data_IF_828442330424
#
_entry.id   IF_828442330424
#
_cell.length_a   1.000
_cell.length_b   1.000
_cell.length_c   1.000
_cell.angle_alpha   90.00
_cell.angle_beta   90.00
_cell.angle_gamma   90.00
#
_symmetry.space_group_name_H-M   'P 1'
#
loop_
_entity.id
_entity.type
_entity.pdbx_description
1 polymer ?
#
# COMPACT_ATOMS: atom_id res chain seq x y z
N UNK A 1 -10.72 5.25 14.36
CA UNK A 1 -10.31 5.15 13.27
C UNK A 1 -9.39 4.66 12.24
N UNK A 2 -9.29 3.97 11.67
CA UNK A 2 -8.09 2.47 11.15
C UNK A 2 -6.90 3.03 10.71
N UNK A 3 -6.73 4.20 9.84
CA UNK A 3 -5.54 4.57 9.89
C UNK A 3 -5.62 6.70 10.10
N UNK A 4 -4.66 6.74 10.46
CA UNK A 4 -4.48 8.13 11.16
C UNK A 4 -3.42 8.91 10.51
N UNK A 5 -3.24 10.37 10.23
CA UNK A 5 -2.76 10.89 9.45
C UNK A 5 -1.23 11.42 10.48
N UNK A 6 0.11 10.96 10.20
CA UNK A 6 0.89 11.42 11.44
C UNK A 6 2.29 12.39 10.93
N UNK A 7 3.71 12.66 11.01
CA UNK A 7 4.42 13.09 10.72
C UNK A 7 5.13 12.18 9.91
N UNK A 8 5.14 10.54 10.26
CA UNK A 8 5.44 9.74 9.41
C UNK A 8 4.92 9.43 8.14
N UNK A 9 3.79 10.03 7.92
CA UNK A 9 2.55 9.30 6.97
C UNK A 9 1.52 8.70 7.36
N UNK A 10 0.62 7.71 6.89
CA UNK A 10 -0.54 6.88 7.12
C UNK A 10 -0.03 6.12 8.16
N UNK A 11 -0.67 6.03 9.32
CA UNK A 11 -0.25 5.43 10.36
C UNK A 11 -1.57 3.91 10.73
N UNK A 12 -1.28 2.84 10.67
CA UNK A 12 -2.48 2.02 11.32
C UNK A 12 -2.00 1.77 12.87
N UNK A 13 -2.60 2.42 14.11
CA UNK A 13 -2.56 2.14 15.27
C UNK A 13 -2.78 0.63 15.32
N UNK A 14 -3.82 -0.46 15.56
CA UNK A 14 -4.15 -1.50 15.54
C UNK A 14 -3.45 -2.50 15.30
N UNK A 15 -2.76 -2.27 13.71
CA UNK A 15 -1.89 -3.02 13.32
C UNK A 15 -0.23 -2.93 13.60
N UNK A 16 0.17 -1.74 14.62
CA UNK A 16 1.44 -1.11 14.64
C UNK A 16 2.31 -0.77 12.70
N UNK A 17 1.61 -0.36 12.09
CA UNK A 17 2.39 -0.27 10.65
C UNK A 17 1.70 1.05 9.93
N UNK A 18 3.07 1.42 9.31
CA UNK A 18 2.49 2.84 8.16
C UNK A 18 2.37 2.13 6.74
N UNK A 19 1.39 2.57 6.30
CA UNK A 19 1.00 2.64 4.76
C UNK A 19 2.33 3.95 3.96
N UNK A 20 2.91 3.49 3.00
CA UNK A 20 3.82 4.98 2.14
C UNK A 20 4.35 5.18 2.99
N UNK A 21 5.55 5.42 4.35
CA UNK A 21 5.81 6.16 5.33
C UNK A 21 6.69 7.32 4.52
N UNK A 22 6.70 8.37 5.12
CA UNK A 22 7.44 9.53 4.83
C UNK A 22 8.81 9.42 5.25
N UNK A 23 8.86 8.65 6.54
CA UNK A 23 10.35 8.50 7.65
C UNK A 23 10.06 7.03 8.11
N UNK A 24 11.94 6.60 8.19
CA UNK A 24 11.68 5.08 8.34
C UNK A 24 10.75 4.71 9.56
N UNK A 25 10.65 3.52 9.59
CA UNK A 25 9.66 3.14 10.17
C UNK A 25 9.68 0.90 10.77
N UNK A 26 9.27 0.72 11.87
CA UNK A 26 9.79 -0.49 12.02
C UNK A 26 9.30 -1.19 10.79
N UNK A 27 7.88 -1.21 10.36
CA UNK A 27 6.80 -2.32 9.54
C UNK A 27 6.17 -0.83 8.38
N UNK A 28 6.61 -1.14 7.16
CA UNK A 28 6.40 -0.25 6.14
C UNK A 28 5.18 -1.19 4.74
N UNK A 29 3.91 -0.88 4.74
CA UNK A 29 3.13 -1.81 3.88
C UNK A 29 2.99 -0.76 2.96
N UNK A 30 4.12 -0.91 1.43
CA UNK A 30 4.01 -0.27 0.14
C UNK A 30 3.42 -0.81 -0.86
N UNK A 31 2.30 0.46 -1.50
CA UNK A 31 1.60 0.35 -2.14
C UNK A 31 2.50 0.23 -3.71
N UNK A 32 3.59 1.06 -3.62
CA UNK A 32 4.53 0.73 -5.26
C UNK A 32 5.66 1.22 -4.88
N UNK A 33 7.09 0.91 -5.87
CA UNK A 33 8.43 1.06 -5.77
C UNK A 33 8.58 2.40 -6.74
N UNK A 34 7.86 3.71 -5.87
CA UNK A 34 8.27 4.82 -6.28
C UNK A 34 9.27 5.80 -5.21
N UNK A 35 10.15 6.61 -5.46
CA UNK A 35 10.90 6.90 -4.34
C UNK A 35 10.26 7.43 -2.79
N UNK A 36 8.64 8.52 -3.57
CA UNK A 36 8.21 9.00 -2.30
C UNK A 36 7.51 8.50 -1.45
N UNK A 37 7.31 7.17 -1.98
CA UNK A 37 6.56 5.86 -1.44
C UNK A 37 7.11 5.23 -0.47
N UNK A 38 8.50 4.35 -1.32
CA UNK A 38 9.15 3.33 -0.81
C UNK A 38 10.67 4.00 -0.06
N UNK A 39 10.16 4.41 0.89
CA UNK A 39 11.00 4.91 1.83
C UNK A 39 12.14 4.05 2.64
N UNK A 40 13.40 4.46 2.15
CA UNK A 40 15.03 3.68 2.86
C UNK A 40 14.78 3.60 4.35
N UNK A 41 15.20 2.75 4.85
CA UNK A 41 15.55 2.53 6.16
C UNK A 41 14.45 2.24 7.38
N UNK A 42 13.55 1.19 6.53
CA UNK A 42 12.41 0.94 7.33
C UNK A 42 13.12 -0.76 7.94
N UNK A 43 12.57 -0.94 8.75
CA UNK A 43 13.03 -2.82 9.30
C UNK A 43 12.65 -3.54 8.23
N UNK A 44 10.98 -3.75 7.96
CA UNK A 44 10.50 -4.50 6.84
C UNK A 44 9.54 -3.76 6.57
N UNK A 45 9.48 -4.12 5.14
CA UNK A 45 8.24 -3.90 4.12
C UNK A 45 7.62 -4.88 3.37
N UNK A 46 6.14 -4.89 3.52
CA UNK A 46 5.41 -5.39 2.85
C UNK A 46 5.14 -5.12 1.28
N UNK A 47 5.45 -6.03 0.39
CA UNK A 47 4.46 -5.12 -0.87
C UNK A 47 3.83 -6.59 -1.70
N UNK A 48 3.39 -6.18 -2.64
CA UNK A 48 2.74 -7.26 -3.62
C UNK A 48 3.93 -7.77 -4.26
N UNK A 49 3.84 -9.31 -4.27
CA UNK A 49 4.94 -9.88 -5.35
C UNK A 49 5.79 -9.63 -6.45
N UNK A 50 4.66 -8.89 -8.14
CA UNK A 50 5.32 -8.37 -8.82
C UNK A 50 6.22 -7.52 -8.51
N UNK A 51 6.02 -6.14 -7.29
CA UNK A 51 6.83 -5.37 -7.17
C UNK A 51 8.35 -5.95 -6.15
N UNK A 52 8.14 -7.00 -5.96
CA UNK A 52 9.72 -7.06 -4.98
C UNK A 52 10.87 -6.93 -6.04
N UNK A 53 11.06 -7.03 -7.41
CA UNK A 53 12.22 -6.88 -7.62
C UNK A 53 12.79 -5.26 -8.03
N UNK A 54 11.76 -4.25 -8.31
CA UNK A 54 11.19 -2.76 -8.38
C UNK A 54 11.53 -2.22 -7.09
N UNK A 55 11.23 -2.51 -5.90
CA UNK A 55 11.64 -2.15 -4.32
C UNK A 55 12.55 -2.84 -3.74
N UNK A 56 13.40 -3.78 -4.04
CA UNK A 56 14.67 -3.98 -3.56
C UNK A 56 15.81 -3.31 -4.13
N UNK A 57 15.53 -2.97 -5.39
CA UNK A 57 16.44 -2.20 -5.50
C UNK A 57 16.72 -0.42 -5.28
N UNK A 58 15.54 -0.19 -4.44
CA UNK A 58 15.55 0.95 -3.59
C UNK A 58 15.57 0.79 -2.11
N UNK A 59 15.51 -0.22 -1.45
CA UNK A 59 15.55 -0.14 0.37
C UNK A 59 16.08 -1.39 0.68
N UNK A 60 17.03 -1.23 1.73
CA UNK A 60 17.69 -2.00 2.24
C UNK A 60 16.47 -2.71 3.64
N UNK A 61 16.19 -4.02 3.65
CA UNK A 61 15.47 -4.61 4.99
C UNK A 61 14.79 -5.81 4.56
N UNK A 62 14.17 -6.26 5.39
CA UNK A 62 13.21 -7.66 4.84
C UNK A 62 11.69 -7.01 4.20
N UNK A 63 11.97 -7.87 2.98
CA UNK A 63 11.01 -7.55 2.40
C UNK A 63 10.12 -9.18 2.11
N UNK A 64 8.87 -8.66 2.57
CA UNK A 64 7.35 -9.91 2.30
C UNK A 64 6.79 -9.62 1.37
N UNK A 65 7.11 -10.57 0.40
CA UNK A 65 6.13 -10.56 -0.72
C UNK A 65 4.77 -11.20 -0.31
N UNK A 66 3.33 -10.40 -0.76
CA UNK A 66 1.96 -11.26 -0.68
C UNK A 66 1.78 -11.13 -2.09
N UNK A 67 1.19 -12.57 -2.36
CA UNK A 67 -0.05 -12.40 -3.57
C UNK A 67 -1.09 -10.88 -4.00
N UNK A 68 -1.74 -10.84 -4.92
CA UNK A 68 -2.76 -10.18 -4.85
C UNK A 68 -4.07 -10.69 -4.40
N UNK A 69 -4.72 -10.27 -3.57
CA UNK A 69 -5.88 -10.49 -2.53
C UNK A 69 -5.48 -11.38 -1.66
N UNK A 70 -4.42 -12.12 -1.21
CA UNK A 70 -3.81 -12.88 -0.55
C UNK A 70 -3.86 -11.93 1.22
N UNK A 71 -4.35 -12.34 1.99
CA UNK A 71 -5.04 -11.88 3.22
C UNK A 71 -3.34 -12.67 4.30
N UNK A 72 -3.42 -11.19 5.19
CA UNK A 72 -2.73 -11.54 5.92
C UNK A 72 -3.19 -11.06 7.83
N UNK A 73 -2.80 -11.24 8.43
CA UNK A 73 -2.77 -10.81 10.07
C UNK A 73 -1.31 -10.11 10.41
N UNK A 74 -2.09 -8.65 10.36
CA UNK A 74 -1.02 -8.16 11.67
C UNK A 74 -1.21 -7.46 12.76
N UNK A 75 -1.17 -7.96 14.20
CA UNK A 75 -1.53 -7.85 15.48
C UNK A 75 -2.82 -7.94 15.03
N UNK A 76 -3.55 -8.74 14.54
CA UNK A 76 -4.94 -8.79 14.28
C UNK A 76 -6.08 -8.04 13.44
N UNK A 77 -5.36 -7.13 12.65
CA UNK A 77 -5.72 -6.52 11.75
C UNK A 77 -5.41 -7.23 9.97
N UNK A 78 -6.65 -7.09 9.16
CA UNK A 78 -6.56 -8.37 8.56
C UNK A 78 -5.84 -7.20 6.91
N UNK A 79 -4.92 -7.68 6.71
CA UNK A 79 -4.04 -6.72 5.34
C UNK A 79 -3.76 -7.61 3.87
N UNK A 80 -4.53 -6.82 2.92
CA UNK A 80 -4.36 -7.05 1.64
C UNK A 80 -4.03 -6.56 0.30
N UNK A 81 -3.56 -6.65 -0.33
CA UNK A 81 -2.95 -6.27 -1.48
C UNK A 81 -3.81 -6.17 -2.62
N UNK A 82 -3.99 -5.50 -3.38
CA UNK A 82 -4.70 -5.27 -4.94
C UNK A 82 -4.71 -4.48 -5.88
N UNK A 83 -4.54 -4.76 -7.11
CA UNK A 83 -4.03 -4.17 -8.43
C UNK A 83 -4.30 -2.60 -8.46
N UNK A 84 -3.37 -1.53 -8.11
CA UNK A 84 -3.51 -0.54 -8.79
C UNK A 84 -3.58 0.16 -10.53
N UNK A 85 -3.60 -0.74 -10.94
CA UNK A 85 -3.22 -0.35 -12.43
C UNK A 85 -2.16 0.27 -12.78
N UNK A 86 -1.21 1.08 -12.00
CA UNK A 86 -0.44 2.20 -12.11
C UNK A 86 0.87 1.80 -12.82
N UNK A 87 1.91 0.59 -11.90
CA UNK A 87 3.45 0.24 -12.47
C UNK A 87 3.15 -0.77 -12.26
N UNK A 88 4.24 -1.51 -12.11
CA UNK A 88 4.38 -3.03 -12.08
C UNK A 88 4.25 -3.38 -10.42
N UNK A 89 3.72 -4.38 -10.21
CA UNK A 89 3.46 -4.27 -8.84
C UNK A 89 2.83 -3.36 -7.65
N UNK A 90 2.19 -2.34 -8.22
CA UNK A 90 1.45 -1.26 -7.63
C UNK A 90 -0.06 -2.49 -7.11
N UNK A 91 -0.07 -1.78 -5.81
CA UNK A 91 -1.10 -2.13 -5.33
C UNK A 91 -1.80 -1.18 -4.46
N UNK A 92 -3.58 -1.32 -4.21
CA UNK A 92 -4.58 -0.67 -3.62
C UNK A 92 -3.75 -1.84 -2.25
N UNK A 93 -3.98 -0.67 -0.78
CA UNK A 93 -3.42 -1.29 0.57
C UNK A 93 -4.86 -1.48 1.56
N UNK A 94 -5.76 -2.99 1.22
CA UNK A 94 -6.81 -3.32 1.72
C UNK A 94 -6.66 -3.33 3.67
N UNK A 95 -7.13 -2.86 4.46
CA UNK A 95 -6.96 -2.74 5.92
C UNK A 95 -8.28 -2.84 6.15
N UNK A 96 -8.59 -3.73 7.01
CA UNK A 96 -9.76 -4.28 8.14
C UNK A 96 -9.48 -4.80 9.54
N UNK A 97 -10.65 -4.27 10.33
CA UNK A 97 -10.88 -4.28 11.42
C UNK A 97 -12.30 -4.64 11.95
N UNK A 98 -12.60 -5.53 12.80
CA UNK A 98 -13.41 -6.29 13.27
C UNK A 98 -14.88 -5.90 12.30
N UNK A 99 -14.92 -6.20 10.62
CA UNK A 99 -15.53 -5.47 9.66
C UNK A 99 -15.46 -4.41 8.84
N UNK A 100 -14.74 -3.29 9.82
CA UNK A 100 -14.67 -2.12 9.08
C UNK A 100 -13.31 -2.47 8.26
N UNK A 101 -13.96 -1.79 6.85
CA UNK A 101 -12.47 -1.55 5.64
C UNK A 101 -12.46 -0.41 5.44
N UNK A 102 -10.92 0.08 5.42
CA UNK A 102 -10.28 0.50 4.90
C UNK A 102 -9.25 0.53 3.09
N UNK A 103 -9.81 1.31 2.32
CA UNK A 103 -8.27 0.94 1.08
C UNK A 103 -7.71 2.40 1.09
N UNK A 104 -6.47 2.31 0.89
CA UNK A 104 -5.72 3.04 0.87
C UNK A 104 -5.47 3.05 -0.90
N UNK A 105 -5.61 4.18 -2.01
CA UNK A 105 -5.50 3.60 -3.16
C UNK A 105 -3.84 3.18 -3.74
N UNK A 106 -2.70 4.13 -2.80
CA UNK A 106 -1.90 4.55 -3.40
C UNK A 106 -1.88 5.17 -4.95
N UNK A 107 -0.79 5.17 -5.64
CA UNK A 107 -1.10 5.97 -7.19
C UNK A 107 -1.69 4.85 -7.84
N UNK A 108 -2.77 5.09 -8.52
CA UNK A 108 -3.80 4.00 -9.55
C UNK A 108 -4.07 5.22 -11.02
N UNK A 109 -4.39 3.94 -11.90
CA UNK A 109 -4.98 4.65 -12.89
C UNK A 109 -5.80 2.94 -13.41
N UNK A 110 -7.14 3.80 -13.93
CA UNK A 110 -8.55 2.88 -14.20
C UNK A 110 -8.07 2.18 -15.67
N UNK A 111 -7.18 3.40 -16.78
CA UNK A 111 -7.36 2.52 -17.79
C UNK A 111 -6.16 1.29 -17.99
N UNK A 112 -6.60 1.02 -19.17
CA UNK A 112 -5.36 -0.63 -19.33
C UNK A 112 -4.25 0.01 -19.93
N UNK A 113 -3.10 -1.01 -19.11
CA UNK A 113 -1.89 -0.33 -19.29
C UNK A 113 -1.27 -2.55 -19.32
N UNK A 114 -0.77 -2.74 -20.55
CA UNK A 114 0.01 -3.93 -20.71
C UNK A 114 1.10 -4.33 -19.77
N UNK A 115 1.51 -3.37 -19.19
CA UNK A 115 3.31 -3.39 -17.69
C UNK A 115 2.79 -4.24 -16.59
N UNK A 116 0.84 -3.72 -16.38
CA UNK A 116 1.23 -4.23 -14.90
C UNK A 116 -0.22 -4.70 -14.90
N UNK A 117 -0.70 -5.19 -13.78
CA UNK A 117 -2.30 -6.16 -13.60
C UNK A 117 -3.20 -4.79 -13.46
N UNK A 118 -4.20 -5.03 -14.08
CA UNK A 118 -5.28 -3.88 -14.41
C UNK A 118 -5.92 -3.64 -12.88
N UNK A 119 -6.35 -2.24 -12.66
CA UNK A 119 -7.43 -1.93 -11.53
C UNK A 119 -8.30 -2.15 -10.93
N UNK A 120 -8.25 -3.02 -9.44
CA UNK A 120 -9.41 -3.45 -9.28
C UNK A 120 -10.41 -2.91 -8.22
N UNK A 121 -11.82 -2.81 -8.53
CA UNK A 121 -12.50 -2.21 -7.31
C UNK A 121 -12.64 -2.82 -6.19
N UNK A 122 -12.24 -2.39 -4.68
CA UNK A 122 -12.32 -2.70 -3.81
C UNK A 122 -13.15 -1.82 -3.31
N UNK A 123 -14.46 -2.98 -2.39
CA UNK A 123 -15.31 -2.43 -2.04
C UNK A 123 -14.69 -2.32 -0.23
N UNK A 124 -15.21 -1.03 -0.02
CA UNK A 124 -14.64 -0.33 1.45
C UNK A 124 -15.58 0.69 2.04
N UNK A 125 -15.47 0.80 3.67
CA UNK A 125 -16.04 1.82 3.90
C UNK A 125 -15.57 3.20 4.13
N UNK A 126 -14.58 3.14 3.94
CA UNK A 126 -13.66 4.15 3.77
C UNK A 126 -12.82 4.15 2.60
N UNK A 127 -12.50 4.89 1.85
CA UNK A 127 -11.15 5.59 0.17
C UNK A 127 -10.52 6.41 0.44
N UNK A 128 -9.12 6.21 1.04
CA UNK A 128 -8.40 6.84 1.03
C UNK A 128 -7.70 7.24 -0.37
N UNK A 129 -7.66 8.12 -1.35
CA UNK A 129 -7.06 8.03 -2.60
C UNK A 129 -6.06 9.32 -3.11
N UNK A 130 -5.53 8.85 -3.70
CA UNK A 130 -4.62 9.81 -4.42
C UNK A 130 -5.47 10.80 -5.18
N UNK A 131 -5.20 12.00 -5.11
CA UNK A 131 -5.48 12.92 -6.24
C UNK A 131 -5.05 13.86 -6.89
N UNK A 132 -4.08 13.27 -7.24
CA UNK A 132 -2.89 14.47 -8.20
C UNK A 132 -3.35 15.51 -9.18
N UNK A 133 -4.76 13.99 -10.15
CA UNK A 133 -5.31 14.88 -10.61
C UNK A 133 -6.66 15.49 -10.49
N UNK A 134 -7.44 15.78 -8.90
CA UNK A 134 -8.26 16.27 -8.41
C UNK A 134 -8.74 17.28 -8.60
N UNK A 135 -8.15 18.18 -9.54
CA UNK A 135 -8.84 19.61 -9.59
C UNK A 135 -9.83 19.60 -11.08
N UNK A 136 -10.78 20.13 -10.97
CA UNK A 136 -11.57 20.38 -12.11
C UNK A 136 -10.73 21.36 -13.13
N UNK A 137 -10.18 21.15 -13.69
CA UNK A 137 -9.10 22.16 -14.58
C UNK A 137 -9.50 21.90 -15.93
#
# INVERSE_FOLDING_TARGET
MLIQHTSRGLYCPAGDFYIDPWLPVPRAVITHAHGDHARFGCDSYLCAAPGVEPLSLRVEGTIQPIGYGEQISINGVRVSLHPAGHVLGSAQVRVEVKGEVWVVSGDYKREPDPTCAPFEVVSCHTFITESTFGLPV
#
